data_IF_709677776035
#
_entry.id   IF_709677776035
#
_cell.length_a   1.000
_cell.length_b   1.000
_cell.length_c   1.000
_cell.angle_alpha   90.00
_cell.angle_beta   90.00
_cell.angle_gamma   90.00
#
_symmetry.space_group_name_H-M   'P 1'
#
loop_
_entity.id
_entity.type
_entity.pdbx_description
1 polymer ?
#
# COMPACT_ATOMS: atom_id res chain seq x y z
N UNK A 1 -32.44 -0.24 10.97
CA UNK A 1 -31.71 -0.35 11.52
C UNK A 1 -30.68 -0.55 10.89
N UNK A 2 -30.97 -0.44 11.08
CA UNK A 2 -30.45 -1.04 10.82
C UNK A 2 -28.88 -1.06 10.64
N UNK A 3 -28.51 -1.19 10.28
CA UNK A 3 -27.72 -1.46 9.98
C UNK A 3 -27.11 -1.45 9.93
N UNK A 4 -27.28 -1.28 9.86
CA UNK A 4 -26.15 -0.91 10.34
C UNK A 4 -24.88 -1.39 10.16
N UNK A 5 -25.04 -2.07 10.17
CA UNK A 5 -23.77 -2.54 10.56
C UNK A 5 -23.58 -2.72 9.68
N UNK A 6 -23.03 -3.37 9.80
CA UNK A 6 -22.60 -3.23 9.15
C UNK A 6 -21.50 -3.25 9.03
N UNK A 7 -21.09 -2.80 9.07
CA UNK A 7 -20.17 -1.95 8.82
C UNK A 7 -18.93 -2.39 8.48
N UNK A 8 -18.77 -3.05 9.37
CA UNK A 8 -17.28 -3.79 9.35
C UNK A 8 -17.13 -4.11 8.09
N UNK A 9 -17.87 -4.01 7.40
CA UNK A 9 -17.38 -4.82 6.23
C UNK A 9 -17.09 -3.92 5.60
N UNK A 10 -16.08 -2.70 5.58
CA UNK A 10 -15.51 -1.71 4.64
C UNK A 10 -15.42 -2.57 3.56
N UNK A 11 -15.87 -2.84 2.70
CA UNK A 11 -15.28 -3.30 1.33
C UNK A 11 -15.01 -2.36 0.53
N UNK A 12 -13.62 -2.18 0.19
CA UNK A 12 -13.09 -1.31 -0.54
C UNK A 12 -14.04 -1.65 -2.11
N UNK A 13 -13.74 -0.67 -2.76
CA UNK A 13 -14.30 -0.63 -4.10
C UNK A 13 -13.39 -0.37 -5.01
N UNK A 14 -13.24 -1.35 -6.48
CA UNK A 14 -12.20 -1.16 -7.59
C UNK A 14 -11.93 -0.28 -7.84
N UNK A 15 -10.47 0.74 -7.89
CA UNK A 15 -10.24 1.49 -8.18
C UNK A 15 -9.89 2.72 -6.83
N UNK A 16 -10.23 2.26 -5.77
CA UNK A 16 -10.01 2.96 -4.65
C UNK A 16 -8.77 2.77 -4.25
N UNK A 17 -7.95 4.03 -3.86
CA UNK A 17 -6.61 3.53 -3.40
C UNK A 17 -6.41 3.65 -1.69
N UNK A 18 -5.85 2.23 -1.73
CA UNK A 18 -6.01 2.11 -0.25
C UNK A 18 -4.31 2.07 0.32
N UNK A 19 -3.93 1.98 1.62
CA UNK A 19 -2.31 1.71 1.80
C UNK A 19 -2.56 0.84 3.50
N UNK A 20 -1.35 0.11 3.05
CA UNK A 20 -0.92 -0.84 4.06
C UNK A 20 0.48 -0.28 4.87
N UNK A 21 0.30 0.41 6.21
CA UNK A 21 1.45 1.15 7.28
C UNK A 21 2.11 0.15 7.61
N UNK A 22 3.09 0.31 7.67
CA UNK A 22 4.05 -0.83 8.72
C UNK A 22 5.64 0.22 9.20
N UNK A 23 5.33 0.47 10.19
CA UNK A 23 6.52 1.45 11.00
C UNK A 23 6.97 2.47 10.16
N UNK A 24 7.92 3.03 9.09
CA UNK A 24 8.29 3.65 8.81
C UNK A 24 7.70 3.72 7.34
N UNK A 25 7.31 2.91 6.83
CA UNK A 25 6.68 2.74 5.46
C UNK A 25 5.41 2.37 5.09
N UNK A 26 4.84 2.88 4.39
CA UNK A 26 3.42 2.76 3.81
C UNK A 26 3.09 2.43 2.34
N UNK A 27 2.64 1.65 1.43
CA UNK A 27 2.43 0.97 0.77
C UNK A 27 1.64 1.59 0.20
N UNK A 28 0.99 1.91 -1.55
CA UNK A 28 -0.12 2.71 -1.98
C UNK A 28 -0.30 1.96 -2.85
N UNK A 29 -1.73 1.28 -2.95
CA UNK A 29 -2.00 0.32 -3.95
C UNK A 29 -3.61 0.73 -4.27
N UNK A 30 -3.92 0.17 -5.48
CA UNK A 30 -5.32 0.46 -6.04
C UNK A 30 -5.63 -0.72 -6.41
N UNK A 31 -7.32 -0.77 -5.57
CA UNK A 31 -8.25 -1.82 -5.43
C UNK A 31 -8.43 -2.53 -6.48
N UNK A 32 -8.19 -4.10 -7.28
CA UNK A 32 -9.00 -4.53 -8.52
C UNK A 32 -9.85 -4.92 -8.08
N UNK A 33 -10.23 -5.88 -7.18
CA UNK A 33 -11.47 -6.47 -6.64
C UNK A 33 -11.03 -7.00 -5.46
N UNK A 34 -11.77 -7.30 -4.55
CA UNK A 34 -12.27 -7.98 -3.23
C UNK A 34 -12.59 -9.12 -3.32
N UNK A 35 -12.30 -9.97 -2.96
CA UNK A 35 -13.39 -11.60 -2.51
C UNK A 35 -13.95 -11.38 -1.13
N UNK A 36 -14.96 -10.82 -1.37
CA UNK A 36 -15.46 -10.86 0.33
C UNK A 36 -15.49 -12.28 1.07
N UNK A 37 -15.94 -13.33 0.35
CA UNK A 37 -16.03 -14.50 1.27
C UNK A 37 -14.80 -14.91 1.58
N UNK A 38 -13.63 -14.43 1.53
CA UNK A 38 -12.46 -14.84 2.20
C UNK A 38 -12.02 -13.53 2.81
N UNK A 39 -12.06 -12.61 2.31
CA UNK A 39 -11.66 -11.08 3.07
C UNK A 39 -10.37 -10.53 2.52
N UNK A 40 -9.98 -11.22 1.17
CA UNK A 40 -9.00 -10.51 0.88
C UNK A 40 -9.20 -9.74 -0.66
N UNK A 41 -8.36 -8.93 -0.13
CA UNK A 41 -8.31 -7.93 -1.62
C UNK A 41 -7.23 -7.49 -2.44
N UNK A 42 -7.20 -7.89 -3.76
CA UNK A 42 -6.47 -7.76 -5.22
C UNK A 42 -5.97 -6.62 -5.01
N UNK A 43 -4.93 -6.07 -5.33
CA UNK A 43 -4.49 -4.92 -5.56
C UNK A 43 -3.22 -4.66 -6.13
N UNK A 44 -3.20 -3.63 -6.64
CA UNK A 44 -1.90 -3.23 -8.12
C UNK A 44 -1.47 -2.48 -7.30
N UNK A 45 -0.07 -2.68 -6.37
CA UNK A 45 1.09 -1.42 -6.01
C UNK A 45 0.94 -0.26 -6.84
N UNK A 46 0.93 0.96 -6.51
CA UNK A 46 1.25 2.01 -6.98
C UNK A 46 2.44 2.18 -6.72
N UNK A 47 2.88 2.40 -5.26
CA UNK A 47 4.10 3.28 -4.39
C UNK A 47 4.30 2.22 -3.15
N UNK A 48 5.65 2.65 -3.25
CA UNK A 48 6.40 2.35 -1.55
C UNK A 48 7.31 3.81 -0.96
N UNK A 49 6.37 4.09 0.16
CA UNK A 49 6.97 5.65 1.03
C UNK A 49 7.98 5.25 1.73
N UNK A 50 9.05 5.46 2.53
CA UNK A 50 9.36 5.75 3.54
C UNK A 50 10.00 6.94 4.25
N UNK A 51 9.36 7.14 5.22
CA UNK A 51 9.64 8.17 6.09
C UNK A 51 11.12 7.86 6.93
N UNK A 52 11.87 9.28 6.58
CA UNK A 52 12.88 8.95 7.51
C UNK A 52 12.56 9.26 8.86
N UNK A 53 13.77 9.11 9.62
CA UNK A 53 13.39 8.81 11.07
C UNK A 53 13.58 10.54 11.72
N UNK A 54 14.61 10.84 10.77
CA UNK A 54 15.66 12.10 11.56
C UNK A 54 14.31 13.24 11.42
N UNK A 55 13.89 14.54 12.31
CA UNK A 55 12.49 15.03 11.12
C UNK A 55 13.76 16.20 11.02
N UNK A 56 14.00 16.10 9.80
CA UNK A 56 14.68 17.30 8.99
C UNK A 56 13.98 17.84 8.45
N UNK A 57 14.30 19.47 8.27
CA UNK A 57 13.52 20.58 7.24
C UNK A 57 12.81 20.16 5.77
N UNK A 58 13.86 19.11 5.15
CA UNK A 58 13.14 18.66 4.06
C UNK A 58 12.61 17.11 3.98
N UNK A 59 11.38 16.91 5.22
CA UNK A 59 10.49 16.10 5.15
C UNK A 59 10.20 15.57 3.55
N UNK A 60 10.80 15.20 2.41
CA UNK A 60 9.85 14.49 1.59
C UNK A 60 10.46 13.19 1.94
N UNK A 61 9.16 11.80 1.89
CA UNK A 61 9.43 10.98 2.22
C UNK A 61 10.35 10.00 0.76
N UNK A 62 11.12 9.35 0.87
CA UNK A 62 11.57 8.50 -0.31
C UNK A 62 10.45 7.80 -1.51
N UNK A 63 10.39 7.71 -2.13
CA UNK A 63 8.87 7.15 -3.17
C UNK A 63 9.46 6.25 -3.87
N UNK A 64 9.62 4.83 -4.10
CA UNK A 64 9.91 3.68 -4.79
C UNK A 64 8.32 3.27 -5.76
N UNK A 65 8.60 3.80 -7.41
CA UNK A 65 7.49 3.44 -8.00
C UNK A 65 7.39 2.03 -8.37
N UNK A 66 6.26 1.48 -8.05
CA UNK A 66 6.00 0.25 -8.08
C UNK A 66 4.94 -0.37 -9.17
N UNK A 67 4.73 0.96 -10.02
CA UNK A 67 3.43 0.44 -10.85
C UNK A 67 4.10 -0.33 -12.33
N UNK A 68 5.76 -0.80 -11.93
CA UNK A 68 5.76 -1.75 -13.39
C UNK A 68 6.10 -2.99 -12.34
N UNK A 69 5.84 -3.63 -11.51
CA UNK A 69 5.62 -4.52 -10.70
C UNK A 69 4.23 -5.59 -10.48
N UNK A 70 4.19 -6.76 -9.89
CA UNK A 70 3.68 -7.36 -9.50
C UNK A 70 2.21 -7.18 -8.48
N UNK A 71 0.97 -7.29 -8.73
CA UNK A 71 -0.09 -7.32 -7.82
C UNK A 71 0.08 -8.38 -6.51
N UNK A 72 -1.13 -8.04 -5.63
CA UNK A 72 -1.08 -8.73 -4.48
C UNK A 72 -2.22 -9.01 -4.07
N UNK A 73 -2.07 -10.22 -3.47
CA UNK A 73 -3.26 -10.72 -3.11
C UNK A 73 -3.18 -10.88 -1.49
N UNK A 74 -3.88 -9.76 -0.59
CA UNK A 74 -3.62 -9.91 0.45
C UNK A 74 -4.95 -9.59 1.65
N UNK A 75 -4.73 -9.58 2.72
CA UNK A 75 -5.80 -9.89 3.86
C UNK A 75 -6.42 -8.43 4.01
N UNK A 76 -7.95 -8.17 3.54
CA UNK A 76 -8.45 -7.31 3.55
C UNK A 76 -7.81 -5.91 5.14
N UNK A 77 -8.29 -6.55 5.85
CA UNK A 77 -7.79 -6.31 7.30
C UNK A 77 -6.49 -5.48 7.58
N UNK A 78 -5.16 -5.58 6.72
CA UNK A 78 -3.89 -4.78 6.49
C UNK A 78 -4.23 -3.87 6.02
N UNK A 79 -5.20 -3.23 4.86
CA UNK A 79 -5.39 -1.76 4.37
C UNK A 79 -6.36 -1.27 5.30
N UNK A 80 -6.08 0.30 4.85
CA UNK A 80 -6.89 1.34 5.18
C UNK A 80 -7.18 2.26 3.87
N UNK A 81 -8.13 2.96 3.82
CA UNK A 81 -8.25 3.86 2.50
C UNK A 81 -7.51 4.93 2.87
N UNK A 82 -6.74 5.57 1.64
CA UNK A 82 -6.07 6.22 1.56
C UNK A 82 -6.79 7.78 1.28
N UNK A 83 -6.21 8.70 2.26
CA UNK A 83 -6.31 10.23 1.83
C UNK A 83 -6.41 10.51 0.84
N UNK A 84 -7.03 11.21 -0.09
CA UNK A 84 -6.40 11.91 -1.38
C UNK A 84 -5.16 12.86 -1.10
N UNK A 85 -5.30 13.70 -0.15
CA UNK A 85 -4.32 14.43 0.52
C UNK A 85 -2.81 14.12 1.00
N UNK A 86 -3.17 12.79 1.55
CA UNK A 86 -1.77 12.39 1.61
C UNK A 86 -1.17 11.26 0.44
N UNK A 87 -1.97 10.67 -0.71
CA UNK A 87 -1.70 10.24 -1.76
C UNK A 87 -1.36 10.97 -3.29
N UNK A 88 -1.73 11.94 -3.23
CA UNK A 88 -2.11 12.77 -4.49
C UNK A 88 -0.23 13.53 -4.36
N UNK A 89 -0.17 14.45 -3.31
CA UNK A 89 1.60 14.92 -3.49
C UNK A 89 2.97 13.52 -3.88
N UNK A 90 2.02 12.31 -3.39
CA UNK A 90 2.88 11.36 -3.69
C UNK A 90 3.03 10.92 -5.02
N UNK A 91 2.29 10.86 -5.57
CA UNK A 91 1.58 10.37 -6.86
C UNK A 91 2.57 11.53 -8.30
N UNK A 92 2.51 12.41 -7.72
CA UNK A 92 3.09 14.02 -7.99
C UNK A 92 4.90 13.80 -7.76
N UNK A 93 5.23 13.73 -7.16
CA UNK A 93 6.33 13.27 -6.54
C UNK A 93 6.78 11.80 -7.78
N UNK A 94 6.01 11.06 -8.09
CA UNK A 94 6.56 9.66 -8.86
C UNK A 94 6.66 10.15 -10.03
N UNK A 95 5.47 11.28 -10.99
CA UNK A 95 5.78 12.05 -12.31
C UNK A 95 6.81 12.62 -12.22
N UNK A 96 7.67 13.41 -11.50
CA UNK A 96 8.79 14.34 -11.39
C UNK A 96 10.36 13.42 -11.53
N UNK A 97 9.87 11.95 -10.91
CA UNK A 97 11.35 11.97 -10.58
C UNK A 97 12.08 11.04 -11.87
N UNK A 98 13.20 10.81 -11.90
CA UNK A 98 13.64 10.16 -13.26
C UNK A 98 13.55 8.78 -12.94
N UNK A 99 13.34 8.42 -14.42
CA UNK A 99 12.88 7.00 -14.68
C UNK A 99 13.92 6.01 -15.17
N UNK A 100 14.94 6.21 -14.35
CA UNK A 100 16.00 4.80 -14.62
C UNK A 100 15.81 3.85 -14.70
N UNK A 101 16.44 2.89 -15.21
CA UNK A 101 15.79 1.09 -15.10
C UNK A 101 16.66 0.66 -13.85
N UNK A 102 17.57 1.36 -13.02
CA UNK A 102 18.07 1.08 -12.12
C UNK A 102 17.33 1.26 -10.85
N UNK A 103 16.28 2.55 -11.00
CA UNK A 103 15.07 3.17 -9.97
C UNK A 103 14.46 1.96 -10.22
N UNK A 104 13.53 1.04 -10.83
CA UNK A 104 12.68 0.06 -10.83
C UNK A 104 13.35 -0.73 -10.16
N UNK A 105 15.25 -1.54 -10.60
CA UNK A 105 15.41 -2.48 -9.41
C UNK A 105 15.15 -2.28 -7.98
N UNK A 106 15.81 -0.97 -7.57
CA UNK A 106 15.68 -0.82 -6.58
C UNK A 106 14.56 -0.60 -5.60
N UNK A 107 13.39 -0.27 -6.03
CA UNK A 107 12.18 0.07 -6.29
C UNK A 107 11.65 -1.23 -5.26
N UNK A 108 12.09 -2.56 -6.68
CA UNK A 108 11.75 -3.99 -6.13
C UNK A 108 12.39 -4.49 -5.36
N UNK A 109 13.26 -3.86 -4.79
CA UNK A 109 14.57 -4.74 -3.80
C UNK A 109 13.40 -4.06 -2.77
N UNK A 110 13.09 -2.81 -2.59
CA UNK A 110 12.41 -2.38 -1.41
C UNK A 110 11.21 -3.19 -1.48
N UNK A 111 10.57 -3.02 -2.28
CA UNK A 111 9.19 -3.54 -1.84
C UNK A 111 9.00 -5.00 -1.44
N UNK A 112 10.35 -6.04 -2.02
CA UNK A 112 10.02 -7.00 -1.49
C UNK A 112 10.72 -7.25 0.20
N UNK A 113 11.28 -6.09 0.71
CA UNK A 113 11.89 -6.55 1.92
C UNK A 113 10.57 -5.89 2.84
N UNK A 114 9.74 -4.81 2.24
CA UNK A 114 8.47 -4.38 2.89
C UNK A 114 7.79 -5.60 3.11
N UNK A 115 7.11 -6.46 1.94
CA UNK A 115 6.40 -7.74 1.94
C UNK A 115 7.14 -8.61 2.71
N UNK A 116 8.39 -8.95 2.77
CA UNK A 116 8.30 -9.85 4.20
C UNK A 116 7.98 -9.42 5.57
N UNK A 117 8.85 -8.21 5.57
CA UNK A 117 8.60 -7.61 6.82
C UNK A 117 6.85 -7.64 7.30
N UNK A 118 5.85 -7.26 6.67
CA UNK A 118 4.61 -7.13 6.71
C UNK A 118 4.31 -8.78 6.94
N UNK A 119 4.74 -9.84 6.06
CA UNK A 119 4.57 -11.14 6.34
C UNK A 119 5.21 -11.05 7.78
N UNK A 120 5.97 -10.94 8.45
CA UNK A 120 6.17 -11.64 9.44
C UNK A 120 5.73 -10.95 10.75
N UNK A 121 5.66 -9.96 10.54
CA UNK A 121 5.03 -9.23 11.29
C UNK A 121 3.52 -9.14 11.60
N UNK A 122 2.62 -9.73 10.82
CA UNK A 122 1.34 -9.80 10.39
C UNK A 122 0.68 -11.56 10.33
N UNK A 123 1.18 -12.63 10.54
CA UNK A 123 1.16 -13.89 10.00
C UNK A 123 -0.17 -14.20 10.73
N UNK A 124 -0.77 -13.89 11.49
CA UNK A 124 -1.89 -14.51 12.00
C UNK A 124 -3.58 -13.74 11.26
N UNK A 125 -2.76 -12.82 10.50
CA UNK A 125 -4.05 -12.00 9.70
C UNK A 125 -3.81 -12.77 8.20
N UNK A 126 -2.98 -13.26 7.61
CA UNK A 126 -2.80 -14.39 6.77
C UNK A 126 -3.23 -16.06 6.91
N UNK A 127 -3.01 -16.00 8.08
CA UNK A 127 -3.37 -17.37 8.08
C UNK A 127 -5.04 -17.60 9.00
N UNK A 128 -5.92 -17.09 8.86
CA UNK A 128 -6.78 -16.24 9.68
C UNK A 128 -8.04 -16.46 8.22
N UNK A 129 -7.65 -16.69 7.15
CA UNK A 129 -8.56 -16.96 6.32
C UNK A 129 -9.18 -18.59 5.74
#
# INVERSE_FOLDING_TARGET
>A
MEQAFIPSISVFQPHQIVCLEHEMSCLYAEVVQVATKRQICWVRPLLLSETLVAPSESDRPIVYDLRQGADLLWPVSLFRPALDTEVIPLLVQLETADREPESFQIARQQFNCFIQQVWQAYKSEFQAS
#
